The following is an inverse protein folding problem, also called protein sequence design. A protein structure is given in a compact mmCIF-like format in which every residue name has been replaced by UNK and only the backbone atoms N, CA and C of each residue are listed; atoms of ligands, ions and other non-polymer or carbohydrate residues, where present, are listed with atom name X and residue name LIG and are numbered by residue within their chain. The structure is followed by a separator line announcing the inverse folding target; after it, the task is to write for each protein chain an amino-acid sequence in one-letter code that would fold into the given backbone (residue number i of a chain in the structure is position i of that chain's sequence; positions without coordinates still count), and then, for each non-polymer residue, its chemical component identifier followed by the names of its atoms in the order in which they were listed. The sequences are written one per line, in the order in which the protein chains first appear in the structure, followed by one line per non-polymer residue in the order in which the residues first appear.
data_IF_268538140435
#
_entry.id   IF_268538140435
#
_cell.length_a   1.000
_cell.length_b   1.000
_cell.length_c   1.000
_cell.angle_alpha   90.00
_cell.angle_beta   90.00
_cell.angle_gamma   90.00
#
_symmetry.space_group_name_H-M   'P 1'
#
loop_
_entity.id
_entity.type
_entity.pdbx_description
1 polymer ?
#
# COMPACT_ATOMS: atom_id res chain seq x y z
N UNK A 1 8.06 -2.01 28.56
CA UNK A 1 8.61 -2.53 27.16
C UNK A 1 9.88 -2.14 26.56
N UNK A 2 10.84 -2.26 27.21
CA UNK A 2 12.27 -1.83 26.55
C UNK A 2 12.39 -2.32 25.20
N UNK A 3 11.60 -3.65 24.91
CA UNK A 3 11.99 -3.84 23.57
C UNK A 3 11.55 -3.04 22.49
N UNK A 4 10.06 -2.41 22.32
CA UNK A 4 9.70 -1.20 21.31
C UNK A 4 10.85 -0.50 20.94
N UNK A 5 11.35 0.06 22.03
CA UNK A 5 12.29 1.24 21.84
C UNK A 5 13.25 0.77 20.91
N UNK A 6 14.02 -0.38 21.37
CA UNK A 6 14.91 -0.79 20.82
C UNK A 6 14.65 -1.13 19.37
N UNK A 7 13.54 -1.83 18.75
CA UNK A 7 13.05 -2.38 17.53
C UNK A 7 12.86 -0.70 16.91
N UNK A 8 12.36 0.50 17.07
CA UNK A 8 12.61 1.93 16.87
C UNK A 8 13.89 2.47 16.54
N UNK A 9 15.03 2.65 17.62
CA UNK A 9 15.71 3.22 17.61
C UNK A 9 16.55 3.06 16.15
N UNK A 10 16.85 2.14 15.20
CA UNK A 10 17.08 2.54 14.13
C UNK A 10 16.42 3.29 12.85
N UNK A 11 15.41 4.22 13.55
CA UNK A 11 14.39 5.06 13.17
C UNK A 11 14.65 5.86 12.70
N UNK A 12 15.74 6.44 13.91
CA UNK A 12 16.64 7.86 14.18
C UNK A 12 17.42 8.40 13.47
N UNK A 13 17.91 7.25 12.42
CA UNK A 13 18.83 7.92 10.79
C UNK A 13 17.70 8.63 10.18
N UNK A 14 16.66 8.62 10.17
CA UNK A 14 15.58 9.16 9.23
C UNK A 14 14.51 9.99 9.90
N UNK A 15 14.49 9.96 11.22
CA UNK A 15 13.37 10.72 12.23
C UNK A 15 14.47 11.67 12.95
N UNK A 16 13.69 12.55 13.48
CA UNK A 16 14.02 13.75 14.38
C UNK A 16 13.78 12.98 15.78
N UNK A 17 14.59 13.56 16.78
CA UNK A 17 14.35 12.87 18.42
C UNK A 17 12.90 12.93 18.69
N UNK A 18 12.28 13.94 18.59
CA UNK A 18 10.92 14.42 19.52
C UNK A 18 10.12 13.65 18.30
N UNK A 19 10.17 13.36 16.97
CA UNK A 19 8.95 12.78 16.06
C UNK A 19 9.08 11.36 16.31
N UNK A 20 10.32 10.55 16.49
CA UNK A 20 10.45 8.98 17.05
C UNK A 20 10.11 9.21 18.69
N UNK A 21 10.09 10.01 19.11
CA UNK A 21 9.73 9.86 20.52
C UNK A 21 8.20 9.48 20.92
N UNK A 22 7.42 10.27 19.64
CA UNK A 22 5.80 10.25 19.57
C UNK A 22 5.43 9.09 19.05
N UNK A 23 6.17 8.80 17.63
CA UNK A 23 6.28 7.52 17.21
C UNK A 23 6.02 6.31 18.12
N UNK A 24 7.20 6.23 19.17
CA UNK A 24 7.30 5.31 20.03
C UNK A 24 6.18 5.33 20.82
N UNK A 25 5.91 6.21 21.13
CA UNK A 25 4.72 6.35 22.13
C UNK A 25 3.30 6.16 21.77
N UNK A 26 2.71 6.41 20.60
CA UNK A 26 1.43 6.01 19.95
C UNK A 26 1.85 4.68 19.40
N UNK A 27 2.93 3.78 18.95
CA UNK A 27 3.22 2.35 19.19
C UNK A 27 2.68 1.58 20.27
N UNK A 28 3.40 2.26 21.27
CA UNK A 28 3.00 1.59 22.66
C UNK A 28 1.47 1.47 22.89
N UNK A 29 0.64 2.93 22.86
CA UNK A 29 -0.26 2.82 22.99
C UNK A 29 -1.43 1.91 22.54
N UNK A 30 -0.98 2.12 21.24
CA UNK A 30 -1.79 1.22 20.10
C UNK A 30 -1.62 -0.14 20.31
N UNK A 31 -0.45 -0.83 20.92
CA UNK A 31 0.04 -2.32 20.88
C UNK A 31 -0.90 -2.62 22.58
N UNK A 32 -1.03 -1.55 23.55
CA UNK A 32 -1.53 -1.66 24.68
C UNK A 32 -2.84 -1.97 24.97
N UNK A 33 -3.51 -0.96 24.25
CA UNK A 33 -4.88 -0.80 24.55
C UNK A 33 -5.66 -1.87 23.79
N UNK A 34 -6.72 -2.13 24.30
CA UNK A 34 -8.06 -2.94 23.53
C UNK A 34 -9.14 -2.41 23.11
N UNK A 35 -10.05 -2.46 21.99
CA UNK A 35 -11.06 -2.13 21.45
C UNK A 35 -10.35 -1.07 20.42
N UNK A 36 -11.62 -0.26 20.34
CA UNK A 36 -11.43 0.97 19.13
C UNK A 36 -10.13 1.71 19.29
N UNK A 37 -9.08 1.88 18.57
CA UNK A 37 -7.94 2.88 18.29
C UNK A 37 -8.35 4.14 17.66
N UNK A 38 -8.70 5.05 18.70
CA UNK A 38 -8.74 6.67 18.90
C UNK A 38 -7.85 7.49 18.93
N UNK A 39 -7.09 8.48 18.60
CA UNK A 39 -6.61 9.58 18.77
C UNK A 39 -7.10 9.81 20.55
N UNK A 40 -8.46 9.99 20.40
CA UNK A 40 -8.15 10.34 22.42
C UNK A 40 -7.99 9.11 23.27
N UNK A 41 -8.11 8.01 22.49
CA UNK A 41 -7.98 6.71 23.33
C UNK A 41 -6.46 6.19 23.50
N UNK A 42 -5.30 6.84 22.63
CA UNK A 42 -4.13 7.05 22.42
C UNK A 42 -3.57 7.55 23.25
N UNK A 43 -4.26 8.76 23.24
CA UNK A 43 -3.89 10.36 24.22
C UNK A 43 -3.75 9.79 25.64
N UNK A 44 -5.28 8.86 26.35
CA UNK A 44 -5.36 8.19 27.55
C UNK A 44 -4.15 7.32 28.17
N UNK A 45 -4.10 6.24 27.58
CA UNK A 45 -2.97 5.45 27.50
C UNK A 45 -1.98 5.82 27.26
N UNK A 46 -1.61 6.49 26.20
CA UNK A 46 0.46 6.97 26.51
C UNK A 46 0.64 7.48 27.52
N UNK A 47 -0.29 7.67 28.71
CA UNK A 47 -0.48 8.13 30.03
C UNK A 47 0.41 9.52 30.14
N UNK A 48 2.30 9.17 29.78
CA UNK A 48 3.10 10.32 29.50
C UNK A 48 3.01 10.85 27.92
N UNK A 49 1.80 10.68 27.03
CA UNK A 49 2.04 10.90 25.48
C UNK A 49 2.13 12.13 25.39
N UNK A 50 1.31 13.21 26.01
CA UNK A 50 0.77 14.26 25.24
C UNK A 50 -0.35 13.93 25.90
N UNK A 51 -0.57 15.64 25.63
CA UNK A 51 -2.58 16.19 25.30
C UNK A 51 -2.76 15.71 23.91
N UNK A 52 -3.96 15.25 23.86
CA UNK A 52 -5.08 15.23 22.44
C UNK A 52 -4.42 15.56 21.02
N UNK A 53 -4.14 16.68 21.29
CA UNK A 53 -3.69 17.68 20.11
C UNK A 53 -2.20 17.37 19.92
N UNK A 54 -1.06 17.15 20.87
CA UNK A 54 -0.24 16.54 20.74
C UNK A 54 0.07 14.76 19.27
N UNK A 55 -1.32 13.90 19.96
CA UNK A 55 -1.26 12.82 18.96
C UNK A 55 -1.78 13.13 17.61
N UNK A 56 -2.84 14.40 17.61
CA UNK A 56 -2.86 14.92 16.55
C UNK A 56 -2.09 15.37 15.73
N UNK A 57 -1.25 16.20 16.55
CA UNK A 57 -0.12 16.74 15.57
C UNK A 57 0.54 15.66 15.47
N UNK A 58 0.84 14.76 15.84
CA UNK A 58 1.63 13.64 14.99
C UNK A 58 1.09 13.33 14.05
N UNK A 59 -0.05 12.93 13.89
CA UNK A 59 -0.57 12.35 12.60
C UNK A 59 -0.83 13.47 11.56
N UNK A 60 -0.74 14.70 11.94
CA UNK A 60 -0.52 15.66 10.84
C UNK A 60 1.08 15.75 10.26
N UNK A 61 2.01 15.34 10.81
CA UNK A 61 3.17 15.07 10.25
C UNK A 61 3.16 14.18 9.10
N UNK A 62 3.96 14.99 7.96
CA UNK A 62 4.06 14.29 6.83
C UNK A 62 4.84 13.36 7.12
N UNK A 63 5.26 11.86 7.15
CA UNK A 63 6.36 10.98 7.38
C UNK A 63 6.38 9.92 6.57
N UNK A 64 7.92 9.61 5.74
CA UNK A 64 8.06 8.67 4.29
C UNK A 64 7.33 7.16 5.16
N UNK A 65 6.65 6.89 5.12
CA UNK A 65 6.32 6.14 5.71
C UNK A 65 6.66 3.98 5.10
N UNK A 66 7.23 4.44 3.86
CA UNK A 66 7.68 3.51 3.04
C UNK A 66 8.97 3.64 3.43
N UNK A 67 10.01 4.39 3.81
CA UNK A 67 10.95 4.78 4.32
C UNK A 67 11.37 4.06 5.74
N UNK A 68 10.08 4.22 6.49
CA UNK A 68 10.41 4.04 8.05
C UNK A 68 10.04 2.18 7.95
N UNK A 69 9.20 1.83 6.94
CA UNK A 69 8.42 0.43 7.43
C UNK A 69 10.11 -0.40 6.65
N UNK A 70 10.53 -0.04 5.17
CA UNK A 70 12.10 -0.24 5.11
C UNK A 70 12.60 -0.66 5.88
N UNK A 71 13.13 0.74 6.65
CA UNK A 71 14.57 0.32 7.34
C UNK A 71 14.40 -0.34 8.35
N UNK A 72 12.94 -0.61 9.06
CA UNK A 72 12.64 -1.61 10.03
C UNK A 72 13.04 -3.29 9.28
N UNK A 73 12.28 -3.51 8.09
CA UNK A 73 12.52 -4.43 7.76
C UNK A 73 13.76 -4.85 7.73
N UNK A 74 14.42 -3.63 6.89
CA UNK A 74 16.30 -4.04 6.42
C UNK A 74 16.89 -4.34 7.85
N UNK A 75 16.74 -3.68 8.98
CA UNK A 75 17.15 -3.85 9.83
C UNK A 75 16.99 -4.82 10.85
N UNK A 76 15.87 -5.42 10.77
CA UNK A 76 16.11 -6.55 12.03
C UNK A 76 14.75 -7.92 11.54
N UNK A 77 14.68 -7.81 9.78
CA UNK A 77 13.67 -8.88 8.97
C UNK A 77 14.40 -9.54 7.70
N UNK A 78 15.11 -9.15 7.26
CA UNK A 78 15.99 -9.66 6.36
C UNK A 78 16.95 -10.73 6.93
N UNK A 79 17.40 -11.57 6.50
CA UNK A 79 18.84 -12.71 6.59
C UNK A 79 19.28 -12.04 4.84
N UNK A 80 21.10 -11.81 5.12
CA UNK A 80 21.40 -11.62 3.62
C UNK A 80 21.86 -13.26 3.14
N UNK A 81 21.17 -14.17 3.02
CA UNK A 81 21.17 -15.60 2.25
C UNK A 81 19.84 -15.86 1.73
N UNK A 82 19.08 -14.42 2.00
CA UNK A 82 17.73 -15.26 1.78
C UNK A 82 17.30 -14.52 0.34
N UNK A 83 16.42 -15.33 -0.03
CA UNK A 83 15.61 -15.01 -1.69
C UNK A 83 14.54 -14.41 -1.31
N UNK A 84 14.74 -12.66 -1.75
CA UNK A 84 13.76 -12.10 -1.72
C UNK A 84 12.52 -12.19 -2.75
N UNK A 85 11.68 -11.75 -2.95
CA UNK A 85 10.17 -11.82 -3.87
C UNK A 85 9.25 -10.59 -3.76
N UNK A 86 8.99 -10.18 -4.61
CA UNK A 86 7.74 -8.87 -4.35
C UNK A 86 6.58 -9.57 -4.72
N UNK A 87 5.35 -8.68 -4.23
CA UNK A 87 4.34 -9.09 -4.26
C UNK A 87 3.31 -8.22 -4.39
N UNK A 88 2.76 -7.68 -5.50
CA UNK A 88 1.41 -6.62 -5.12
C UNK A 88 -0.08 -7.38 -4.88
N UNK A 89 -1.16 -6.84 -4.35
CA UNK A 89 -2.32 -7.24 -4.18
C UNK A 89 -3.24 -5.78 -3.79
N UNK A 90 -4.28 -5.83 -3.82
CA UNK A 90 -5.33 -5.14 -4.02
C UNK A 90 -6.27 -5.07 -2.89
N UNK A 91 -6.28 -4.09 -1.67
CA UNK A 91 -6.51 -4.36 -0.28
C UNK A 91 -7.88 -3.14 0.08
N UNK A 92 -9.18 -4.19 0.33
CA UNK A 92 -10.32 -2.93 0.31
C UNK A 92 -10.63 -3.09 1.75
N UNK A 93 -10.29 -1.51 2.63
CA UNK A 93 -11.07 -1.68 3.58
C UNK A 93 -12.30 -0.48 3.56
N UNK A 94 -13.33 -1.43 4.17
CA UNK A 94 -14.92 -1.08 4.10
C UNK A 94 -14.83 -0.19 5.48
N UNK A 95 -15.47 1.13 4.83
CA UNK A 95 -15.85 2.53 5.44
C UNK A 95 -17.33 2.83 5.49
N UNK A 96 -17.91 3.52 6.83
CA UNK A 96 -19.54 3.60 6.69
C UNK A 96 -19.45 5.05 6.96
N UNK A 97 -18.10 5.71 6.89
CA UNK A 97 -18.29 7.57 6.74
C UNK A 97 -18.27 7.99 5.75
N UNK A 98 -19.15 9.13 5.53
CA UNK A 98 -19.93 9.95 4.59
C UNK A 98 -18.60 10.97 3.93
N UNK A 99 -17.44 11.32 4.66
CA UNK A 99 -16.81 12.89 4.78
C UNK A 99 -15.53 11.97 4.84
N UNK A 100 -15.10 10.52 4.70
CA UNK A 100 -13.82 9.84 4.98
C UNK A 100 -13.15 10.07 3.05
N UNK A 101 -11.69 10.65 3.18
CA UNK A 101 -11.30 11.49 2.12
C UNK A 101 -11.01 9.82 1.00
N UNK A 102 -10.84 10.13 -0.05
CA UNK A 102 -10.57 8.84 -0.60
C UNK A 102 -11.57 7.69 -1.16
N UNK A 103 -12.47 8.22 -0.13
CA UNK A 103 -13.99 7.18 0.01
C UNK A 103 -14.36 6.55 -1.44
N UNK A 104 -14.35 5.29 -1.66
CA UNK A 104 -15.12 5.37 -3.08
C UNK A 104 -16.20 4.10 -2.87
N UNK A 105 -16.88 3.27 -4.28
CA UNK A 105 -17.00 1.78 -3.85
C UNK A 105 -16.30 1.22 -5.28
N UNK A 106 -15.20 0.14 -4.27
CA UNK A 106 -14.73 -0.37 -4.56
C UNK A 106 -14.80 -2.23 -4.78
N UNK A 107 -14.84 -2.60 -5.72
CA UNK A 107 -15.29 -4.42 -5.27
C UNK A 107 -14.27 -5.52 -4.21
N UNK A 108 -14.92 -5.51 -3.35
CA UNK A 108 -14.05 -6.71 -2.31
C UNK A 108 -14.60 -8.17 -1.99
N UNK A 109 -13.49 -8.41 -2.55
CA UNK A 109 -13.56 -10.86 -2.59
C UNK A 109 -14.19 -11.34 -1.26
N UNK A 110 -13.71 -10.45 -0.24
CA UNK A 110 -14.14 -10.87 1.41
C UNK A 110 -16.06 -10.93 0.95
N UNK A 111 -16.56 -9.71 0.36
CA UNK A 111 -17.89 -9.74 0.60
C UNK A 111 -18.72 -10.10 -0.88
N UNK A 112 -17.94 -10.38 -1.82
CA UNK A 112 -18.44 -10.82 -3.02
C UNK A 112 -19.35 -10.33 -4.10
N UNK A 113 -19.08 -8.74 -3.51
CA UNK A 113 -19.77 -7.01 -3.39
C UNK A 113 -19.12 -5.62 -3.87
N UNK A 114 -20.02 -4.90 -4.67
CA UNK A 114 -19.21 -3.45 -4.39
C UNK A 114 -19.70 -2.89 -3.24
N UNK A 115 -18.55 -2.57 -2.19
CA UNK A 115 -18.98 -1.96 -0.85
C UNK A 115 -18.23 -0.34 -0.98
N UNK A 116 -18.70 0.49 0.04
CA UNK A 116 -18.39 1.88 0.52
C UNK A 116 -16.95 1.14 1.37
N UNK A 117 -15.78 1.82 0.80
CA UNK A 117 -14.42 1.51 1.64
C UNK A 117 -13.57 2.43 0.51
N UNK A 118 -12.17 2.45 1.20
CA UNK A 118 -10.37 2.51 0.73
C UNK A 118 -9.96 1.52 0.06
N UNK A 119 -9.77 1.69 -1.25
CA UNK A 119 -8.62 0.86 -1.81
C UNK A 119 -7.40 1.41 -1.85
N UNK A 120 -6.58 0.30 -1.93
CA UNK A 120 -4.65 0.45 -1.77
C UNK A 120 -3.91 -0.66 -2.33
N UNK A 121 -2.90 -0.31 -3.09
CA UNK A 121 -2.58 -0.84 -3.34
C UNK A 121 -1.51 -0.87 -2.71
N UNK A 122 -1.15 -2.40 -2.37
CA UNK A 122 -0.05 -2.91 -1.14
C UNK A 122 1.20 -3.85 -2.04
N UNK A 123 2.00 -3.07 -1.80
CA UNK A 123 3.65 -3.71 -1.88
C UNK A 123 3.85 -4.86 -1.00
N UNK A 124 4.56 -6.11 -0.86
CA UNK A 124 5.21 -6.38 0.00
C UNK A 124 6.51 -6.72 -0.77
N UNK A 125 7.08 -7.78 0.50
CA UNK A 125 8.92 -7.97 0.34
C UNK A 125 8.17 -9.79 0.84
N UNK A 126 8.57 -10.72 -0.10
CA UNK A 126 8.25 -11.90 1.05
C UNK A 126 9.87 -12.81 0.87
N UNK A 127 10.48 -12.89 2.56
CA UNK A 127 11.06 -13.62 2.39
C UNK A 127 10.90 -15.32 2.41
N UNK A 128 11.34 -16.14 1.13
CA UNK A 128 11.04 -17.41 0.72
C UNK A 128 12.07 -18.37 1.68
N UNK A 129 12.59 -18.20 2.56
CA UNK A 129 13.17 -18.94 3.59
C UNK A 129 12.22 -19.05 5.29
N UNK A 130 12.04 -18.09 5.53
CA UNK A 130 11.17 -17.54 6.45
C UNK A 130 9.55 -17.87 5.95
N UNK A 131 9.09 -17.45 4.79
CA UNK A 131 7.83 -17.58 4.31
C UNK A 131 6.57 -16.76 4.82
N UNK A 132 7.33 -15.40 5.23
CA UNK A 132 6.81 -14.48 5.78
C UNK A 132 6.68 -13.28 4.90
N UNK A 133 5.71 -12.69 4.69
CA UNK A 133 5.40 -11.38 4.10
C UNK A 133 5.50 -9.78 4.46
N UNK A 134 6.65 -9.19 4.24
CA UNK A 134 6.45 -8.09 4.76
C UNK A 134 5.90 -6.62 4.08
N UNK A 135 4.94 -6.16 4.23
CA UNK A 135 4.42 -4.82 3.77
C UNK A 135 5.35 -4.18 3.44
N UNK A 136 5.74 -3.26 2.49
CA UNK A 136 6.62 -2.12 2.80
C UNK A 136 6.09 -0.78 2.14
N UNK A 137 4.77 -0.80 1.34
CA UNK A 137 4.10 -0.11 0.52
C UNK A 137 2.46 -0.18 0.61
N UNK A 138 2.07 1.07 0.91
CA UNK A 138 0.30 0.97 0.76
C UNK A 138 0.11 2.14 0.20
N UNK A 139 -0.45 2.16 -0.93
CA UNK A 139 -0.42 3.64 -1.53
C UNK A 139 -2.14 3.74 -1.95
N UNK A 140 -3.09 4.44 -1.48
CA UNK A 140 -4.02 4.75 -1.69
C UNK A 140 -4.60 4.92 -3.01
N UNK A 141 -5.48 3.99 -3.58
CA UNK A 141 -6.17 4.08 -4.97
C UNK A 141 -7.31 5.14 -5.46
N UNK A 142 -7.06 6.09 -5.93
CA UNK A 142 -7.61 7.22 -6.11
C UNK A 142 -8.74 6.75 -7.21
N UNK A 143 -9.95 7.44 -7.63
CA UNK A 143 -10.85 7.45 -8.64
C UNK A 143 -10.15 7.56 -9.67
N UNK A 144 -9.06 8.87 -10.05
CA UNK A 144 -8.37 8.93 -10.88
C UNK A 144 -7.62 7.55 -11.97
N UNK A 145 -6.87 7.31 -10.91
CA UNK A 145 -6.61 5.67 -11.40
C UNK A 145 -7.42 4.56 -11.83
N UNK A 146 -8.94 4.66 -11.32
CA UNK A 146 -9.56 3.37 -12.20
C UNK A 146 -10.98 4.33 -13.10
N UNK A 147 -10.92 5.54 -13.01
CA UNK A 147 -11.69 6.22 -13.84
C UNK A 147 -11.30 5.20 -15.74
N UNK A 148 -12.04 4.81 -16.15
CA UNK A 148 -12.65 4.07 -17.71
C UNK A 148 -12.25 5.24 -18.72
N UNK A 149 -11.22 5.05 -19.48
CA UNK A 149 -11.98 6.26 -20.34
C UNK A 149 -13.27 6.11 -21.25
N UNK A 150 -13.57 7.44 -20.90
CA UNK A 150 -14.95 7.61 -21.05
C UNK A 150 -15.65 6.87 -22.39
N UNK A 151 -16.50 5.81 -22.07
CA UNK A 151 -17.23 4.98 -23.54
C UNK A 151 -17.61 6.75 -24.15
N UNK A 152 -17.16 6.62 -25.02
CA UNK A 152 -17.89 7.48 -26.09
C UNK A 152 -18.65 6.94 -26.52
N UNK A 153 -20.06 7.28 -26.70
CA UNK A 153 -20.79 6.52 -26.67
C UNK A 153 -20.97 5.64 -27.60
N UNK A 154 -20.71 4.26 -28.34
CA UNK A 154 -20.47 3.26 -29.15
C UNK A 154 -22.27 3.12 -29.46
N UNK A 155 -22.44 4.08 -30.67
CA UNK A 155 -23.37 3.80 -30.90
C UNK A 155 -23.79 1.98 -31.25
N UNK A 156 -24.55 1.56 -30.84
CA UNK A 156 -24.98 0.28 -31.67
C UNK A 156 -25.22 -0.03 -32.86
N UNK A 157 -23.49 -0.13 -33.07
CA UNK A 157 -23.42 -0.36 -34.88
C UNK A 157 -24.03 -1.99 -34.54
N UNK A 158 -24.74 -2.62 -35.24
CA UNK A 158 -25.22 -4.10 -35.24
C UNK A 158 -23.89 -4.68 -35.70
N UNK A 159 -22.29 -4.76 -35.20
CA UNK A 159 -21.38 -5.54 -35.22
C UNK A 159 -21.04 -6.57 -35.09
N UNK A 160 -21.53 -7.96 -36.19
CA UNK A 160 -21.14 -9.37 -35.81
C UNK A 160 -19.90 -9.54 -34.79
N UNK A 161 -20.37 -10.47 -33.94
CA UNK A 161 -19.62 -10.72 -32.89
C UNK A 161 -18.34 -11.28 -33.74
N UNK A 162 -17.17 -10.84 -34.00
CA UNK A 162 -15.68 -11.41 -34.53
C UNK A 162 -14.74 -10.19 -34.74
N UNK A 163 -13.51 -10.71 -34.65
CA UNK A 163 -12.52 -9.95 -35.01
C UNK A 163 -12.46 -9.07 -36.58
N UNK A 164 -12.48 -8.33 -36.74
CA UNK A 164 -12.74 -7.36 -38.24
C UNK A 164 -11.63 -7.68 -38.90
N UNK A 165 -12.19 -8.35 -39.93
CA UNK A 165 -10.99 -9.07 -41.49
C UNK A 165 -10.10 -7.63 -41.52
N UNK A 166 -8.75 -8.12 -41.43
CA UNK A 166 -7.81 -7.28 -41.78
C UNK A 166 -7.14 -6.79 -40.25
N UNK A 167 -7.94 -6.97 -39.24
CA UNK A 167 -7.52 -6.36 -37.59
C UNK A 167 -5.66 -7.27 -37.70
N UNK A 168 -4.60 -6.16 -37.34
CA UNK A 168 -3.15 -6.94 -37.22
C UNK A 168 -3.02 -6.89 -35.71
N UNK A 169 -2.59 -8.30 -35.14
CA UNK A 169 -2.10 -8.06 -33.73
C UNK A 169 -1.72 -7.00 -33.45
N UNK A 170 -1.68 -6.04 -32.39
CA UNK A 170 -0.63 -5.35 -31.65
C UNK A 170 0.25 -5.96 -31.04
N UNK A 171 1.70 -5.57 -31.00
CA UNK A 171 2.66 -5.76 -30.08
C UNK A 171 2.79 -5.70 -28.39
N UNK A 172 2.45 -6.45 -27.70
CA UNK A 172 2.21 -5.88 -25.99
C UNK A 172 2.86 -4.55 -26.00
N UNK A 173 3.90 -4.31 -26.56
CA UNK A 173 5.06 -3.46 -26.41
C UNK A 173 4.14 -1.87 -26.61
N UNK A 174 3.00 -2.16 -27.40
CA UNK A 174 2.60 -1.01 -28.31
C UNK A 174 1.17 -0.12 -27.50
N UNK A 175 0.73 -1.37 -26.90
CA UNK A 175 -0.23 -0.98 -26.33
C UNK A 175 -0.40 -0.40 -25.37
N UNK A 176 -1.20 1.43 -24.91
CA UNK A 176 -0.87 2.47 -24.20
C UNK A 176 -1.83 1.50 -22.43
N UNK A 177 -0.71 1.23 -21.46
CA UNK A 177 -1.34 1.32 -20.65
C UNK A 177 -2.45 1.68 -19.74
N UNK A 178 -3.29 1.49 -19.40
CA UNK A 178 -4.50 1.70 -18.32
C UNK A 178 -3.84 2.84 -17.58
N UNK A 179 -4.60 4.09 -16.95
CA UNK A 179 -4.39 4.74 -15.70
C UNK A 179 -4.30 3.73 -14.55
N UNK A 180 -4.70 2.80 -14.04
CA UNK A 180 -4.64 1.95 -12.83
C UNK A 180 -2.80 1.14 -13.00
N UNK A 181 -2.80 0.67 -13.97
CA UNK A 181 -1.36 -0.04 -14.31
C UNK A 181 0.05 0.85 -14.48
N UNK A 182 -0.16 2.12 -15.03
CA UNK A 182 0.47 3.28 -14.79
C UNK A 182 0.51 3.46 -13.28
N UNK A 183 -0.16 3.61 -12.76
CA UNK A 183 -0.50 3.46 -11.24
C UNK A 183 0.68 2.67 -10.67
N UNK A 184 0.10 1.06 -10.80
CA UNK A 184 1.08 -0.26 -10.48
C UNK A 184 2.38 -0.01 -11.05
N UNK A 185 2.70 0.39 -12.09
CA UNK A 185 4.15 0.69 -12.62
C UNK A 185 4.89 1.68 -11.81
N UNK A 186 4.44 2.73 -11.57
CA UNK A 186 4.69 3.96 -10.78
C UNK A 186 5.31 3.28 -9.22
N UNK A 187 4.44 3.07 -8.94
CA UNK A 187 4.91 2.15 -7.52
C UNK A 187 5.68 1.24 -6.98
N UNK A 188 5.62 0.95 -8.30
CA UNK A 188 6.79 -0.82 -8.38
C UNK A 188 8.03 -0.02 -8.97
N UNK A 189 8.34 0.78 -9.82
CA UNK A 189 9.52 1.61 -9.59
C UNK A 189 9.96 2.40 -8.50
N UNK A 190 8.51 3.03 -7.49
CA UNK A 190 9.50 3.66 -6.17
C UNK A 190 9.85 2.70 -5.05
N UNK A 191 9.21 1.33 -5.07
CA UNK A 191 9.56 0.33 -4.37
C UNK A 191 11.20 -0.15 -5.23
N UNK A 192 11.68 -0.31 -6.34
CA UNK A 192 12.64 -0.52 -6.75
C UNK A 192 13.52 0.41 -6.07
N UNK A 193 13.54 1.68 -6.41
CA UNK A 193 14.81 3.01 -5.91
C UNK A 193 14.61 2.53 -4.57
N UNK A 194 13.61 2.32 -3.52
CA UNK A 194 13.77 2.13 -3.00
C UNK A 194 14.75 0.71 -1.87
N UNK A 195 14.79 -0.21 -2.13
CA UNK A 195 15.42 -1.43 -1.68
C UNK A 195 16.10 -1.85 -2.72
N UNK A 196 16.30 -1.45 -3.49
CA UNK A 196 17.30 -1.52 -5.29
C UNK A 196 18.79 -1.93 -4.72
N UNK A 197 19.33 -1.08 -3.68
CA UNK A 197 20.79 -0.59 -3.49
C UNK A 197 21.17 -1.92 -2.17
N UNK A 198 20.36 -2.51 -1.64
CA UNK A 198 20.08 -3.78 -0.65
C UNK A 198 19.95 -4.67 -0.80
N UNK A 199 18.71 -4.97 -1.60
CA UNK A 199 18.37 -6.39 -2.21
C UNK A 199 17.65 -6.87 -3.75
N UNK A 200 18.36 -7.75 -4.35
CA UNK A 200 17.70 -7.86 -5.88
C UNK A 200 16.59 -8.77 -5.49
N UNK A 201 15.30 -8.13 -5.92
CA UNK A 201 14.41 -8.28 -6.27
C UNK A 201 14.31 -9.32 -7.73
N UNK A 202 14.00 -11.09 -7.23
CA UNK A 202 14.35 -11.98 -8.43
C UNK A 202 12.45 -11.85 -9.09
N UNK A 203 11.77 -11.98 -8.72
CA UNK A 203 10.49 -12.23 -9.55
C UNK A 203 9.51 -11.49 -8.71
N UNK A 204 8.54 -10.41 -9.18
CA UNK A 204 7.11 -9.95 -9.20
C UNK A 204 6.02 -10.77 -9.18
N UNK A 205 5.47 -11.05 -8.30
CA UNK A 205 4.44 -11.73 -8.29
C UNK A 205 2.63 -10.62 -7.97
N UNK A 206 2.09 -11.23 -9.03
CA UNK A 206 0.48 -10.31 -8.61
C UNK A 206 -0.58 -11.64 -9.04
N UNK A 207 -1.86 -11.15 -8.65
CA UNK A 207 -2.86 -12.07 -8.33
C UNK A 207 -3.20 -12.04 -10.11
N UNK A 208 -3.87 -13.19 -10.65
CA UNK A 208 -4.42 -13.02 -11.91
C UNK A 208 -5.01 -12.00 -12.42
N UNK A 209 -5.94 -11.38 -11.56
CA UNK A 209 -6.29 -9.99 -12.00
C UNK A 209 -5.42 -9.23 -13.18
N UNK A 210 -4.45 -9.38 -12.54
CA UNK A 210 -3.15 -8.02 -13.01
C UNK A 210 -2.93 -8.77 -14.64
N UNK A 211 -3.37 -10.43 -14.84
CA UNK A 211 -2.39 -10.66 -16.28
C UNK A 211 -3.63 -10.63 -17.17
N UNK A 212 -3.63 -9.44 -17.46
CA UNK A 212 -4.55 -9.40 -18.59
C UNK A 212 -3.70 -8.54 -19.83
N UNK A 213 -4.01 -8.88 -21.09
CA UNK A 213 -3.51 -8.50 -22.52
C UNK A 213 -2.55 -6.98 -22.20
N UNK A 214 -3.02 -6.34 -21.17
CA UNK A 214 -2.41 -5.27 -21.24
C UNK A 214 -1.21 -4.59 -19.81
N UNK A 215 -0.87 -6.00 -19.21
CA UNK A 215 0.13 -5.93 -18.13
C UNK A 215 1.45 -6.31 -18.32
#
# INVERSE_FOLDING_TARGET
MPDIMIVLACLSQCLEATTLRHLTRVTEAILSMTGRVTMRGIARWSGQGGSYRTVQRFFNTTLSWCQLQWLLIRTHLLDEDDVIVAAGDDVVTTKSGKTTHGLDRFFSSLYGKVVPGLGFLSLSLISVKRRVSYPVMMEPIEKTHTAKPQEIAKQKSGRKRGRPKGSKNQHRRDVDLSPYLRFVQETLKRLLQLVGEYIQIVYFIFDGAFGHNEA
#
